data_IF_799177416804
#
_entry.id   IF_799177416804
#
_cell.length_a   1.000
_cell.length_b   1.000
_cell.length_c   1.000
_cell.angle_alpha   90.00
_cell.angle_beta   90.00
_cell.angle_gamma   90.00
#
_symmetry.space_group_name_H-M   'P 1'
#
loop_
_entity.id
_entity.type
_entity.pdbx_description
1 polymer ?
#
# COMPACT_ATOMS: atom_id res chain seq x y z
N UNK A 1 -10.74 -9.81 -9.34
CA UNK A 1 -9.65 -9.14 -8.59
C UNK A 1 -9.84 -8.54 -7.34
N UNK A 2 -10.88 -7.99 -7.59
CA UNK A 2 -11.51 -6.86 -6.18
C UNK A 2 -11.53 -7.75 -4.82
N UNK A 3 -12.39 -8.76 -4.95
CA UNK A 3 -12.37 -9.02 -3.77
C UNK A 3 -11.40 -10.03 -2.88
N UNK A 4 -10.16 -10.53 -3.65
CA UNK A 4 -8.80 -10.80 -3.30
C UNK A 4 -8.13 -9.37 -2.59
N UNK A 5 -8.34 -8.07 -3.36
CA UNK A 5 -7.74 -7.06 -2.77
C UNK A 5 -8.43 -6.42 -1.44
N UNK A 6 -9.47 -6.82 -1.56
CA UNK A 6 -10.27 -6.52 -0.16
C UNK A 6 -9.80 -7.19 0.65
N UNK A 7 -10.34 -8.81 0.84
CA UNK A 7 -9.37 -10.20 1.57
C UNK A 7 -8.24 -9.40 2.06
N UNK A 8 -7.13 -9.50 1.27
CA UNK A 8 -5.94 -8.98 1.53
C UNK A 8 -5.79 -7.35 2.11
N UNK A 9 -6.33 -6.39 2.08
CA UNK A 9 -6.53 -5.12 3.07
C UNK A 9 -6.68 -5.43 4.59
N UNK A 10 -8.32 -6.30 4.16
CA UNK A 10 -8.35 -7.22 5.84
C UNK A 10 -7.28 -7.56 6.62
N UNK A 11 -6.49 -8.73 5.95
CA UNK A 11 -5.67 -9.46 6.59
C UNK A 11 -4.41 -8.43 6.87
N UNK A 12 -3.88 -7.44 6.01
CA UNK A 12 -2.99 -6.54 6.76
C UNK A 12 -3.40 -5.42 7.71
N UNK A 13 -4.60 -5.08 7.90
CA UNK A 13 -4.88 -4.46 8.65
C UNK A 13 -4.99 -4.75 9.96
N UNK A 14 -5.67 -6.52 10.22
CA UNK A 14 -5.89 -7.05 11.26
C UNK A 14 -4.85 -7.37 11.95
N UNK A 15 -3.78 -7.23 10.66
CA UNK A 15 -2.44 -8.09 11.24
C UNK A 15 -1.73 -6.34 11.91
N UNK A 16 -1.95 -5.58 11.73
CA UNK A 16 -1.06 -4.26 12.07
C UNK A 16 -1.77 -4.05 13.38
N UNK A 17 -3.23 -4.17 13.52
CA UNK A 17 -4.24 -4.15 14.48
C UNK A 17 -3.33 -4.98 15.75
N UNK A 18 -3.35 -6.01 15.22
CA UNK A 18 -3.03 -7.49 16.42
C UNK A 18 -1.03 -6.93 16.92
N UNK A 19 -0.43 -6.43 16.07
CA UNK A 19 0.71 -5.99 16.27
C UNK A 19 0.91 -4.85 17.10
N UNK A 20 -0.20 -4.14 16.65
CA UNK A 20 0.18 -2.83 18.15
C UNK A 20 -0.19 -3.42 19.62
N UNK A 21 -1.43 -4.34 19.58
CA UNK A 21 -1.67 -5.05 20.97
C UNK A 21 -0.73 -5.87 21.39
N UNK A 22 0.26 -6.42 20.68
CA UNK A 22 1.35 -7.10 20.77
C UNK A 22 2.47 -6.16 21.93
N UNK A 23 2.70 -5.33 20.81
CA UNK A 23 3.83 -4.31 21.34
C UNK A 23 2.94 -3.91 22.82
N UNK A 24 1.68 -3.29 23.23
CA UNK A 24 1.34 -2.51 23.83
C UNK A 24 1.06 -3.98 25.45
N UNK A 25 0.74 -4.74 25.11
CA UNK A 25 0.67 -5.84 26.25
C UNK A 25 2.56 -6.39 26.50
N UNK A 26 3.58 -6.13 25.54
CA UNK A 26 4.98 -5.91 26.05
C UNK A 26 5.07 -5.81 26.88
N UNK A 27 4.94 -4.26 26.92
CA UNK A 27 5.56 -2.81 27.89
C UNK A 27 4.61 -3.18 29.00
N UNK A 28 3.34 -3.66 29.03
CA UNK A 28 2.61 -3.96 30.25
C UNK A 28 3.09 -4.64 31.02
N UNK A 29 3.79 -5.95 30.18
CA UNK A 29 3.73 -7.42 31.17
C UNK A 29 4.96 -7.46 32.22
N UNK A 30 4.82 -7.88 33.10
CA UNK A 30 5.29 -8.50 34.21
C UNK A 30 7.39 -8.63 33.86
N UNK A 31 7.92 -7.96 34.82
CA UNK A 31 9.27 -8.06 34.14
C UNK A 31 10.33 -8.94 33.51
N UNK A 32 10.34 -9.94 34.02
CA UNK A 32 10.71 -12.14 33.88
C UNK A 32 9.96 -11.49 32.15
N UNK A 33 9.03 -11.68 31.76
CA UNK A 33 8.47 -11.31 30.31
C UNK A 33 9.08 -10.00 29.48
N UNK A 34 9.18 -9.09 30.25
CA UNK A 34 9.75 -7.64 29.50
C UNK A 34 10.44 -7.77 29.20
N UNK A 35 11.76 -8.26 30.12
CA UNK A 35 13.09 -8.08 29.75
C UNK A 35 13.62 -9.06 28.90
N UNK A 36 12.98 -10.31 28.63
CA UNK A 36 13.46 -11.59 27.84
C UNK A 36 12.95 -11.13 26.48
N UNK A 37 11.66 -10.30 26.29
CA UNK A 37 11.17 -9.51 24.61
C UNK A 37 11.61 -7.80 24.61
N UNK A 38 12.00 -7.31 25.08
CA UNK A 38 12.32 -5.95 25.33
C UNK A 38 13.59 -6.18 24.18
N UNK A 39 13.61 -4.81 22.82
CA UNK A 39 14.56 -4.38 22.29
C UNK A 39 14.88 -5.10 20.70
N UNK A 40 13.93 -6.06 21.15
CA UNK A 40 13.33 -6.51 19.40
C UNK A 40 12.78 -5.69 18.64
N UNK A 41 13.11 -6.23 17.29
CA UNK A 41 12.15 -5.74 16.25
C UNK A 41 11.22 -6.52 15.92
N UNK A 42 10.01 -5.21 15.51
CA UNK A 42 8.76 -6.21 15.36
C UNK A 42 8.99 -7.61 14.90
N UNK A 43 9.40 -8.35 13.87
CA UNK A 43 9.47 -9.18 13.20
C UNK A 43 10.28 -10.40 14.25
N UNK A 44 11.07 -9.82 15.01
CA UNK A 44 11.80 -10.44 15.90
C UNK A 44 10.78 -10.90 16.80
N UNK A 45 10.31 -10.12 17.55
CA UNK A 45 9.24 -10.01 18.69
C UNK A 45 8.09 -11.14 18.34
N UNK A 46 7.17 -11.30 17.19
CA UNK A 46 6.09 -11.82 16.72
C UNK A 46 6.76 -12.99 16.63
N UNK A 47 8.19 -13.61 15.92
CA UNK A 47 9.20 -14.83 16.05
C UNK A 47 9.23 -15.19 17.95
N UNK A 48 9.84 -14.20 18.73
CA UNK A 48 10.20 -15.04 20.03
C UNK A 48 8.82 -15.16 20.92
N UNK A 49 7.38 -14.28 20.65
CA UNK A 49 6.09 -14.53 21.25
C UNK A 49 5.57 -15.75 21.04
N UNK A 50 5.63 -15.96 19.29
CA UNK A 50 4.99 -17.34 18.73
C UNK A 50 5.67 -18.79 19.30
N UNK A 51 6.91 -18.74 19.59
CA UNK A 51 7.67 -19.49 20.41
C UNK A 51 7.38 -19.80 21.71
N UNK A 52 6.62 -18.31 22.49
CA UNK A 52 7.46 -18.44 24.18
C UNK A 52 6.52 -19.88 24.29
N UNK A 53 6.92 -20.35 25.67
CA UNK A 53 7.27 -21.46 26.15
C UNK A 53 6.20 -20.97 27.99
N UNK A 54 5.13 -21.46 28.38
CA UNK A 54 4.71 -21.40 29.27
C UNK A 54 5.08 -22.12 30.75
N UNK A 55 6.11 -21.35 31.48
CA UNK A 55 6.77 -22.53 32.67
C UNK A 55 6.12 -22.52 33.88
N UNK A 56 5.64 -23.66 34.66
CA UNK A 56 4.80 -23.98 35.44
C UNK A 56 5.21 -23.18 36.65
N UNK A 57 6.25 -22.78 37.27
CA UNK A 57 6.98 -21.82 38.01
C UNK A 57 6.45 -20.78 38.00
N UNK A 58 5.77 -20.30 36.98
CA UNK A 58 4.91 -18.52 36.52
C UNK A 58 4.16 -18.36 37.20
N UNK A 59 3.78 -17.27 37.91
CA UNK A 59 2.49 -16.73 38.49
C UNK A 59 1.74 -16.79 37.64
N UNK A 60 -0.10 -16.63 38.40
CA UNK A 60 -1.09 -16.78 37.09
C UNK A 60 -1.06 -15.17 36.10
N UNK A 61 -0.68 -14.60 36.46
CA UNK A 61 -0.28 -13.05 35.63
C UNK A 61 0.37 -13.20 34.62
N UNK A 62 1.72 -13.32 34.87
CA UNK A 62 2.66 -13.97 33.95
C UNK A 62 2.67 -14.94 32.69
N UNK A 63 1.68 -16.49 33.58
CA UNK A 63 1.46 -17.36 32.70
C UNK A 63 0.31 -16.50 31.51
N UNK A 64 -0.87 -15.99 31.96
CA UNK A 64 -1.87 -15.41 31.46
C UNK A 64 -1.54 -14.32 30.40
N UNK A 65 -0.66 -13.66 30.90
CA UNK A 65 0.29 -12.55 29.62
C UNK A 65 1.49 -13.58 28.86
N UNK A 66 1.49 -14.22 28.76
CA UNK A 66 2.72 -15.38 28.36
C UNK A 66 1.80 -15.77 27.06
N UNK A 67 0.43 -16.88 27.34
CA UNK A 67 -0.17 -17.20 26.94
C UNK A 67 -1.24 -16.30 25.60
N UNK A 68 -1.42 -14.99 26.17
CA UNK A 68 -1.83 -14.05 24.99
C UNK A 68 -0.72 -13.59 24.34
N UNK A 69 0.06 -13.06 25.11
CA UNK A 69 1.25 -12.56 23.65
C UNK A 69 1.82 -13.68 22.56
N UNK A 70 1.59 -15.00 23.09
CA UNK A 70 2.30 -16.48 22.13
C UNK A 70 0.77 -16.53 20.95
N UNK A 71 -0.64 -16.42 21.46
CA UNK A 71 -1.82 -15.89 20.55
C UNK A 71 -1.58 -15.22 19.84
N UNK A 72 -1.77 -13.82 20.36
CA UNK A 72 -1.67 -12.77 19.44
C UNK A 72 -0.37 -12.87 18.33
N UNK A 73 0.77 -13.49 18.50
CA UNK A 73 1.74 -13.69 17.53
C UNK A 73 1.89 -14.33 16.92
N UNK A 74 0.79 -15.44 17.18
CA UNK A 74 0.37 -17.22 15.98
C UNK A 74 -0.71 -16.17 15.13
N UNK A 75 -1.63 -15.49 15.84
CA UNK A 75 -2.45 -14.92 14.95
C UNK A 75 -2.06 -13.93 14.00
N UNK A 76 -0.72 -12.90 14.29
CA UNK A 76 0.03 -12.05 13.46
C UNK A 76 0.49 -12.90 12.03
N UNK A 77 1.01 -13.99 12.31
CA UNK A 77 1.84 -14.75 11.76
C UNK A 77 0.46 -15.48 10.64
N UNK A 78 -0.32 -15.37 10.82
CA UNK A 78 -1.40 -16.59 9.80
C UNK A 78 -2.28 -15.35 9.24
N UNK A 79 -2.70 -14.17 9.84
CA UNK A 79 -2.62 -12.92 8.82
C UNK A 79 -1.87 -12.45 8.26
N UNK A 80 -0.48 -11.93 7.80
CA UNK A 80 0.70 -12.23 7.36
C UNK A 80 0.88 -13.02 6.31
N UNK A 81 0.76 -14.64 6.22
CA UNK A 81 0.49 -15.86 5.35
C UNK A 81 -0.95 -15.88 4.67
N UNK A 82 -2.15 -15.38 5.22
CA UNK A 82 -3.14 -15.20 4.52
C UNK A 82 -3.17 -13.93 3.24
N UNK A 83 -2.44 -12.66 3.63
CA UNK A 83 -2.05 -11.17 3.26
C UNK A 83 -1.10 -11.91 1.68
N UNK A 84 -0.11 -12.59 1.94
CA UNK A 84 0.81 -13.52 0.80
C UNK A 84 0.28 -13.97 0.13
N UNK A 85 -0.54 -14.95 0.33
CA UNK A 85 -1.50 -15.83 -0.47
C UNK A 85 -2.46 -15.56 -1.29
N UNK A 86 -2.91 -13.92 -1.08
CA UNK A 86 -4.08 -13.07 -2.04
C UNK A 86 -2.78 -12.26 -2.44
N UNK A 87 -1.78 -12.17 -2.17
CA UNK A 87 -1.03 -11.22 -3.25
C UNK A 87 -0.59 -12.24 -4.43
N UNK A 88 -0.07 -13.44 -4.11
CA UNK A 88 0.26 -14.16 -4.97
C UNK A 88 -0.70 -14.62 -5.92
N UNK A 89 -1.66 -14.87 -5.45
CA UNK A 89 -3.18 -15.14 -6.39
C UNK A 89 -3.51 -13.85 -7.19
N UNK A 90 -3.15 -13.09 -6.73
CA UNK A 90 -3.44 -11.06 -7.50
C UNK A 90 -2.01 -11.41 -8.69
N UNK A 91 -1.02 -11.74 -8.09
CA UNK A 91 -0.09 -11.62 -9.29
C UNK A 91 0.04 -12.44 -10.13
N UNK A 92 -0.96 -14.08 -10.42
CA UNK A 92 -1.06 -14.58 -11.71
C UNK A 92 -2.07 -14.11 -12.00
N UNK A 93 -3.17 -13.34 -11.36
CA UNK A 93 -4.70 -12.54 -12.44
C UNK A 93 -3.74 -11.46 -13.08
N UNK A 94 -2.69 -10.67 -12.47
CA UNK A 94 -2.32 -9.27 -13.32
C UNK A 94 -1.34 -9.76 -14.46
N UNK A 95 -0.84 -11.53 -14.47
CA UNK A 95 -0.08 -11.69 -14.93
C UNK A 95 -0.41 -12.11 -16.54
N UNK A 96 -1.61 -12.87 -16.14
CA UNK A 96 -2.94 -13.34 -16.96
C UNK A 96 -3.24 -12.74 -18.19
N UNK A 97 -3.84 -11.09 -17.29
CA UNK A 97 -4.37 -9.82 -17.68
C UNK A 97 -3.90 -8.86 -18.53
N UNK A 98 -3.04 -7.95 -17.87
CA UNK A 98 -1.97 -7.05 -18.06
C UNK A 98 -0.40 -7.37 -17.54
N UNK A 99 0.28 -8.07 -17.98
CA UNK A 99 1.69 -8.61 -17.41
C UNK A 99 2.60 -7.19 -17.78
N UNK A 100 2.37 -6.73 -18.77
CA UNK A 100 2.93 -5.04 -19.52
C UNK A 100 2.70 -3.82 -18.09
N UNK A 101 1.67 -4.38 -17.12
CA UNK A 101 1.43 -3.15 -16.04
C UNK A 101 3.13 -3.33 -15.20
N UNK A 102 3.08 -4.87 -14.61
CA UNK A 102 4.42 -4.82 -13.94
C UNK A 102 5.88 -4.35 -14.63
N UNK A 103 6.28 -4.14 -15.88
CA UNK A 103 7.34 -4.02 -16.54
C UNK A 103 7.52 -2.25 -16.04
N UNK A 104 6.69 -1.76 -15.17
CA UNK A 104 6.70 0.01 -14.96
C UNK A 104 7.33 0.17 -13.58
N UNK A 105 8.26 1.09 -13.96
CA UNK A 105 9.02 0.95 -12.60
C UNK A 105 7.55 1.20 -11.36
N UNK A 106 7.91 0.82 -10.30
CA UNK A 106 7.25 1.05 -9.05
C UNK A 106 5.58 0.70 -8.88
N UNK A 107 4.87 0.00 -9.69
CA UNK A 107 3.80 -1.21 -10.08
C UNK A 107 4.17 -2.27 -9.86
N UNK A 108 3.60 -2.72 -8.60
CA UNK A 108 3.90 -4.15 -7.94
C UNK A 108 2.19 -4.43 -8.07
N UNK A 109 2.49 -5.88 -8.12
CA UNK A 109 0.83 -6.65 -7.92
C UNK A 109 -0.33 -6.12 -7.70
N UNK A 110 -0.10 -5.44 -6.78
CA UNK A 110 -0.90 -5.12 -5.74
C UNK A 110 -1.78 -3.45 -6.66
N UNK A 111 -0.79 -3.14 -6.81
CA UNK A 111 -1.24 -1.66 -7.43
C UNK A 111 -1.39 -1.94 -8.83
N UNK A 112 -0.67 -2.46 -9.69
CA UNK A 112 -1.52 -2.76 -11.07
C UNK A 112 -3.25 -3.68 -10.96
N UNK A 113 -3.58 -4.47 -9.78
CA UNK A 113 -4.35 -4.77 -9.85
C UNK A 113 -5.90 -3.64 -9.43
N UNK A 114 -5.09 -2.78 -8.48
CA UNK A 114 -6.06 -1.49 -7.68
C UNK A 114 -6.36 -0.86 -9.09
N UNK A 115 -5.31 -0.60 -9.84
CA UNK A 115 -5.30 0.02 -11.26
C UNK A 115 -6.41 -0.41 -12.08
N UNK A 116 -6.35 -1.79 -12.06
CA UNK A 116 -6.95 -2.56 -13.65
C UNK A 116 -8.64 -2.60 -12.51
N UNK A 117 -8.82 -2.40 -11.28
CA UNK A 117 -10.26 -2.42 -11.18
C UNK A 117 -10.80 -1.28 -10.84
N UNK A 118 -10.19 -0.25 -10.48
CA UNK A 118 -10.48 1.52 -10.61
C UNK A 118 -10.70 1.59 -12.61
N UNK A 119 -9.55 0.75 -13.65
CA UNK A 119 -10.08 1.06 -15.21
C UNK A 119 -11.62 0.22 -15.24
N UNK A 120 -11.65 -1.09 -14.82
CA UNK A 120 -12.50 -1.56 -15.12
C UNK A 120 -12.21 -2.30 -16.77
N UNK A 121 -12.58 -1.69 -17.75
CA UNK A 121 -12.46 -1.59 -19.09
C UNK A 121 -12.09 -0.11 -19.94
N UNK A 122 -12.27 -0.74 -21.42
CA UNK A 122 -11.37 0.13 -21.85
C UNK A 122 -12.91 0.87 -22.25
N UNK A 123 -12.42 2.42 -22.53
CA UNK A 123 -14.00 3.40 -22.56
C UNK A 123 -14.64 3.64 -21.16
N UNK A 124 -14.16 3.35 -20.24
CA UNK A 124 -14.88 3.42 -18.96
C UNK A 124 -14.81 4.61 -18.79
N UNK A 125 -13.63 5.25 -18.72
CA UNK A 125 -13.10 6.89 -18.83
C UNK A 125 -12.85 7.26 -19.90
N UNK A 126 -13.62 8.36 -20.45
CA UNK A 126 -13.27 9.24 -21.34
C UNK A 126 -11.77 9.54 -21.98
N UNK A 127 -10.94 9.86 -21.58
CA UNK A 127 -10.04 10.43 -21.43
C UNK A 127 -8.91 10.32 -20.35
N UNK A 128 -7.47 10.05 -20.58
CA UNK A 128 -6.71 10.43 -19.14
C UNK A 128 -6.64 11.00 -18.48
N UNK A 129 -7.20 12.27 -18.44
CA UNK A 129 -7.47 13.32 -17.73
C UNK A 129 -9.05 13.19 -16.55
N UNK A 130 -9.96 12.47 -17.40
CA UNK A 130 -11.23 11.92 -16.26
C UNK A 130 -10.45 10.77 -15.81
N UNK A 131 -9.62 9.69 -15.93
CA UNK A 131 -9.03 8.79 -15.06
C UNK A 131 -8.16 9.13 -13.78
N UNK A 132 -7.65 10.80 -14.02
CA UNK A 132 -6.25 10.69 -12.96
C UNK A 132 -7.44 11.55 -12.64
N UNK A 133 -8.89 12.52 -12.76
CA UNK A 133 -9.90 12.99 -11.51
C UNK A 133 -10.65 11.54 -10.95
N UNK A 134 -10.60 11.04 -11.19
CA UNK A 134 -10.95 9.29 -10.73
C UNK A 134 -10.10 9.02 -9.39
N UNK A 135 -9.06 8.97 -9.98
CA UNK A 135 -7.82 8.93 -8.72
C UNK A 135 -7.58 9.95 -7.98
N UNK A 136 -8.80 11.10 -7.70
CA UNK A 136 -8.27 12.27 -7.26
C UNK A 136 -6.82 13.20 -7.19
N UNK A 137 -6.19 12.76 -8.56
CA UNK A 137 -5.07 12.89 -8.81
C UNK A 137 -5.15 14.47 -9.28
N UNK A 138 -6.39 15.33 -10.20
CA UNK A 138 -6.65 16.26 -11.09
C UNK A 138 -7.23 17.43 -9.78
N UNK A 139 -6.44 18.09 -9.98
CA UNK A 139 -6.43 19.99 -9.09
C UNK A 139 -8.31 20.46 -9.67
N UNK A 140 -8.91 20.67 -8.92
CA UNK A 140 -10.38 21.38 -8.97
C UNK A 140 -10.43 22.78 -9.13
N UNK A 141 -10.69 23.34 -10.39
CA UNK A 141 -10.53 24.59 -10.66
C UNK A 141 -11.48 25.06 -9.38
N UNK A 142 -11.17 26.50 -8.62
CA UNK A 142 -11.33 27.08 -7.69
C UNK A 142 -11.04 28.42 -7.82
N UNK A 143 -11.22 28.92 -9.16
CA UNK A 143 -11.61 30.65 -9.25
C UNK A 143 -12.74 31.13 -9.70
N UNK A 144 -12.44 32.47 -8.59
CA UNK A 144 -13.64 33.68 -8.61
C UNK A 144 -12.91 34.67 -9.43
N UNK A 145 -13.59 35.36 -10.59
CA UNK A 145 -13.33 36.23 -10.93
C UNK A 145 -11.76 36.16 -11.66
N UNK A 146 -10.45 37.01 -11.52
CA UNK A 146 -9.53 37.51 -12.38
C UNK A 146 -8.11 36.15 -11.40
N UNK A 147 -8.99 35.97 -10.40
CA UNK A 147 -7.50 34.47 -9.63
C UNK A 147 -8.22 33.66 -10.09
N UNK A 148 -7.05 33.14 -10.70
CA UNK A 148 -6.98 31.62 -10.86
C UNK A 148 -6.33 30.33 -10.06
N UNK A 149 -7.34 29.90 -9.19
CA UNK A 149 -6.99 29.00 -8.37
C UNK A 149 -7.30 27.70 -8.76
N UNK A 150 -6.49 26.66 -8.34
CA UNK A 150 -6.83 25.14 -7.76
C UNK A 150 -6.94 25.05 -6.62
N UNK A 151 -7.86 23.71 -6.08
CA UNK A 151 -8.06 23.32 -4.88
C UNK A 151 -7.92 21.81 -5.23
N UNK A 152 -7.17 21.00 -3.88
CA UNK A 152 -7.24 19.93 -3.72
C UNK A 152 -8.66 18.75 -4.16
N UNK A 153 -8.80 17.83 -5.33
CA UNK A 153 -9.70 16.67 -5.27
C UNK A 153 -9.70 16.46 -3.77
N UNK A 154 -10.92 15.80 -3.43
CA UNK A 154 -11.30 14.78 -2.02
C UNK A 154 -12.09 13.97 -2.15
N UNK A 155 -12.78 14.26 -3.27
CA UNK A 155 -13.49 13.29 -3.65
C UNK A 155 -13.25 12.03 -4.70
N UNK A 156 -11.98 11.25 -4.62
CA UNK A 156 -11.66 10.42 -5.97
C UNK A 156 -11.83 9.11 -4.70
N UNK A 157 -11.51 8.21 -6.08
CA UNK A 157 -11.28 6.44 -5.43
C UNK A 157 -9.69 6.75 -4.79
N UNK A 158 -9.89 6.56 -3.53
CA UNK A 158 -8.90 6.54 -2.60
C UNK A 158 -7.51 4.94 -2.39
N UNK A 159 -8.93 4.04 -3.27
CA UNK A 159 -7.83 3.17 -3.06
C UNK A 159 -6.73 3.05 -3.93
N UNK A 160 -7.06 3.82 -5.52
CA UNK A 160 -6.33 4.37 -6.71
C UNK A 160 -5.59 5.45 -6.46
N UNK A 161 -6.22 6.37 -5.61
CA UNK A 161 -4.96 7.70 -5.10
C UNK A 161 -3.89 7.22 -4.75
N UNK A 162 -4.12 6.26 -3.65
CA UNK A 162 -3.13 5.59 -2.84
C UNK A 162 -2.13 4.70 -3.74
N UNK A 163 -2.85 3.35 -4.60
CA UNK A 163 -1.97 2.67 -5.33
C UNK A 163 -1.42 4.03 -5.68
N UNK A 164 -1.29 5.18 -7.28
CA UNK A 164 -0.83 5.79 -7.63
C UNK A 164 0.30 6.85 -7.02
N UNK A 165 0.21 6.98 -5.68
CA UNK A 165 1.59 7.48 -4.49
C UNK A 165 2.07 6.55 -4.09
N UNK A 166 1.76 5.16 -3.97
CA UNK A 166 3.19 3.68 -4.21
C UNK A 166 3.36 4.23 -5.05
N UNK A 167 3.46 4.17 -6.26
CA UNK A 167 4.21 4.31 -7.73
C UNK A 167 5.12 5.56 -7.82
N UNK A 168 4.53 6.87 -6.97
CA UNK A 168 5.05 8.07 -7.06
C UNK A 168 6.72 8.10 -5.96
N UNK A 169 6.51 7.51 -4.74
CA UNK A 169 7.02 6.84 -3.55
C UNK A 169 8.36 5.79 -4.11
N UNK A 170 7.69 5.10 -4.94
CA UNK A 170 9.02 4.15 -5.37
C UNK A 170 9.65 4.36 -6.00
N UNK A 171 8.99 5.38 -7.44
CA UNK A 171 10.30 6.25 -8.34
C UNK A 171 10.95 7.31 -7.95
N UNK A 172 10.24 7.83 -6.92
CA UNK A 172 11.32 8.88 -6.15
C UNK A 172 12.57 8.73 -5.63
N UNK A 173 12.58 7.40 -5.03
CA UNK A 173 13.63 6.57 -4.37
C UNK A 173 14.35 5.44 -5.28
N UNK A 174 13.91 5.30 -6.66
CA UNK A 174 14.58 3.89 -7.77
C UNK A 174 15.09 4.83 -8.70
N UNK A 175 13.64 5.97 -9.43
CA UNK A 175 14.19 5.74 -10.67
C UNK A 175 14.65 7.41 -11.37
N UNK A 176 15.64 7.34 -12.09
CA UNK A 176 16.74 8.49 -11.71
C UNK A 176 15.63 9.48 -12.84
N UNK A 177 15.06 9.54 -13.83
CA UNK A 177 14.46 10.50 -14.12
C UNK A 177 13.39 10.94 -13.44
N UNK A 178 12.53 10.44 -12.40
CA UNK A 178 12.02 11.22 -11.55
C UNK A 178 12.35 11.72 -10.53
N UNK A 179 13.59 11.19 -9.92
CA UNK A 179 14.66 12.43 -9.37
C UNK A 179 15.23 13.42 -9.98
N UNK A 180 15.00 13.55 -11.25
CA UNK A 180 15.79 14.78 -11.44
C UNK A 180 14.54 15.57 -11.94
N UNK A 181 13.59 15.15 -12.39
CA UNK A 181 12.68 16.10 -12.32
C UNK A 181 11.91 16.64 -11.15
N UNK A 182 11.86 15.53 -9.76
CA UNK A 182 11.91 16.43 -8.71
C UNK A 182 12.73 17.83 -8.45
N UNK A 183 14.32 17.45 -8.38
CA UNK A 183 15.63 18.58 -8.29
C UNK A 183 14.96 19.63 -9.12
N UNK A 184 14.86 19.30 -10.62
CA UNK A 184 14.73 20.77 -11.14
C UNK A 184 13.06 21.78 -10.93
N UNK A 185 12.10 20.89 -10.35
CA UNK A 185 10.85 21.17 -9.80
C UNK A 185 11.59 22.05 -8.38
N UNK A 186 12.18 21.68 -7.73
CA UNK A 186 12.34 22.28 -6.09
C UNK A 186 12.93 23.57 -6.27
N UNK A 187 14.35 23.26 -7.57
CA UNK A 187 15.39 24.17 -7.95
C UNK A 187 13.94 25.63 -8.43
N UNK A 188 12.62 25.27 -9.04
CA UNK A 188 12.09 26.12 -9.24
C UNK A 188 10.67 26.62 -8.05
N UNK A 189 11.16 26.47 -7.06
CA UNK A 189 10.48 26.82 -5.94
C UNK A 189 9.39 25.73 -5.48
N UNK A 190 9.13 24.57 -6.04
CA UNK A 190 7.71 24.02 -5.92
C UNK A 190 8.72 23.07 -4.53
N UNK A 191 7.17 23.22 -3.78
CA UNK A 191 7.54 22.24 -2.26
C UNK A 191 6.90 20.99 -3.05
N UNK A 192 8.10 20.09 -1.91
CA UNK A 192 7.26 18.43 -2.25
C UNK A 192 6.00 18.16 -2.04
N UNK A 193 5.19 18.60 -1.78
CA UNK A 193 4.04 18.08 -1.46
C UNK A 193 3.20 18.22 -3.19
N UNK A 194 3.63 19.80 -3.92
CA UNK A 194 3.20 20.09 -5.62
C UNK A 194 3.75 18.99 -6.12
N UNK A 195 5.05 18.77 -5.86
CA UNK A 195 5.47 17.82 -6.81
C UNK A 195 4.98 16.26 -6.75
N UNK A 196 4.95 15.78 -5.57
CA UNK A 196 4.24 14.58 -5.55
C UNK A 196 2.94 14.56 -6.42
N UNK A 197 2.11 15.96 -6.17
CA UNK A 197 0.59 15.54 -6.83
C UNK A 197 1.17 15.62 -8.33
N UNK A 198 2.16 16.43 -9.15
CA UNK A 198 2.10 16.35 -10.29
C UNK A 198 2.39 15.30 -10.51
N UNK A 199 3.61 14.61 -9.71
CA UNK A 199 3.90 13.19 -10.70
C UNK A 199 2.75 12.05 -10.00
N UNK A 200 1.90 12.23 -9.45
CA UNK A 200 0.33 11.19 -9.01
C UNK A 200 -0.27 11.41 -10.60
N UNK A 201 -0.24 12.78 -10.77
CA UNK A 201 -1.07 12.90 -12.25
C UNK A 201 -0.59 12.66 -13.57
N UNK A 202 0.61 12.80 -13.72
CA UNK A 202 1.72 12.05 -14.88
C UNK A 202 1.80 10.62 -14.39
N UNK A 203 1.64 9.38 -13.66
CA UNK A 203 1.54 8.39 -13.32
C UNK A 203 0.42 7.78 -13.52
N UNK A 204 -0.92 8.75 -13.27
CA UNK A 204 -2.50 8.28 -13.59
C UNK A 204 -2.51 8.56 -15.07
N UNK A 205 -2.18 9.16 -15.29
CA UNK A 205 -2.43 9.31 -17.53
C UNK A 205 -1.00 8.52 -17.93
N UNK A 206 -0.18 8.14 -17.38
CA UNK A 206 0.71 6.97 -18.03
C UNK A 206 0.26 5.95 -17.62
N UNK A 207 -0.50 5.36 -16.24
CA UNK A 207 -1.23 4.21 -16.31
C UNK A 207 -2.27 3.98 -17.15
N UNK A 208 -3.47 5.11 -17.76
CA UNK A 208 -3.94 4.60 -18.08
C UNK A 208 -3.76 4.78 -19.76
N UNK A 209 -3.22 5.50 -20.71
CA UNK A 209 -2.70 5.50 -22.00
C UNK A 209 -1.94 4.05 -22.30
N UNK A 210 -1.52 3.25 -21.06
CA UNK A 210 -1.15 2.15 -21.77
C UNK A 210 -2.31 1.40 -21.54
N UNK A 211 -3.87 0.88 -20.58
CA UNK A 211 -4.50 0.34 -20.43
C UNK A 211 -5.46 0.66 -21.60
N UNK A 212 -5.38 1.59 -21.82
CA UNK A 212 -6.19 2.17 -23.79
C UNK A 212 -5.58 1.44 -24.87
N UNK A 213 -3.95 1.45 -24.77
CA UNK A 213 -3.64 0.72 -25.69
C UNK A 213 -4.08 -0.66 -25.58
N UNK A 214 -4.71 -1.78 -26.31
CA UNK A 214 -4.61 -3.17 -26.62
C UNK A 214 -3.32 -3.61 -26.52
N UNK A 215 -3.06 -4.57 -26.05
CA UNK A 215 -1.75 -5.55 -25.81
C UNK A 215 -1.74 -6.09 -27.14
N UNK A 216 -1.11 -5.69 -27.98
CA UNK A 216 -0.51 -6.74 -29.20
C UNK A 216 -1.04 -8.30 -28.93
N UNK A 217 -1.90 -8.52 -28.97
CA UNK A 217 -2.30 -10.54 -28.92
C UNK A 217 -1.61 -10.74 -29.72
N UNK A 218 -0.05 -11.02 -29.48
CA UNK A 218 0.81 -12.41 -30.36
C UNK A 218 -0.61 -13.32 -30.99
N UNK A 219 -0.84 -13.15 -32.03
CA UNK A 219 -1.42 -14.42 -32.91
C UNK A 219 -0.17 -15.36 -32.87
N UNK A 220 -0.20 -16.68 -32.05
CA UNK A 220 -0.44 -17.65 -31.93
C UNK A 220 -0.91 -18.86 -32.60
#
# INVERSE_FOLDING_TARGET
MSVRLAARRSAVQAATDAQRQLHALVVAAPDVLRERLRARSTRQLVAACARLRIHADWDVETSSTGATLRSLARRIRELTSEAADHRQAILVLVRAWRPDLLTRPGVGPIVAATVLCAWSHAGRCRSDAAFAMLGGAAPIPASSGQTVRVRLNRSGDRQLNQALYTVVLTRLRTDPATRAYATRRRAQGKTNREIKRCLIRYVARQLYRQLETQPAVDAT
#
